data_IF_604731939816
#
_entry.id   IF_604731939816
#
_cell.length_a   1.000
_cell.length_b   1.000
_cell.length_c   1.000
_cell.angle_alpha   90.00
_cell.angle_beta   90.00
_cell.angle_gamma   90.00
#
_symmetry.space_group_name_H-M   'P 1'
#
loop_
_entity.id
_entity.type
_entity.pdbx_description
1 polymer ?
#
# COMPACT_ATOMS: atom_id res chain seq x y z
N UNK A 1 6.64 31.74 55.39
CA UNK A 1 7.84 32.29 54.40
C UNK A 1 8.79 31.73 54.86
N UNK A 2 9.53 31.23 53.79
CA UNK A 2 10.45 30.05 53.31
C UNK A 2 10.39 28.94 52.30
N UNK A 3 10.66 28.99 51.00
CA UNK A 3 11.34 28.28 50.70
C UNK A 3 11.88 27.39 50.76
N UNK A 4 11.96 26.34 50.08
CA UNK A 4 13.16 25.34 49.80
C UNK A 4 12.67 24.00 48.67
N UNK A 5 13.45 24.37 47.32
CA UNK A 5 13.21 23.55 46.13
C UNK A 5 14.36 22.26 46.77
N UNK A 6 14.08 20.80 46.45
CA UNK A 6 14.60 20.42 45.22
C UNK A 6 13.98 19.14 44.58
N UNK A 7 13.47 18.77 43.04
CA UNK A 7 14.27 17.80 42.29
C UNK A 7 13.74 16.54 42.64
N UNK A 8 13.05 16.05 41.46
CA UNK A 8 12.93 14.49 40.53
C UNK A 8 11.88 13.51 40.71
N UNK A 9 11.33 13.67 39.50
CA UNK A 9 11.37 12.41 38.88
C UNK A 9 10.27 12.33 37.86
N UNK A 10 10.82 12.69 36.54
CA UNK A 10 10.16 12.08 35.12
C UNK A 10 9.59 10.97 35.18
N UNK A 11 8.10 10.37 34.84
CA UNK A 11 7.81 9.22 34.15
C UNK A 11 7.35 10.04 32.52
N UNK A 12 8.12 9.84 31.38
CA UNK A 12 7.71 9.66 30.25
C UNK A 12 7.07 8.36 29.88
N UNK A 13 5.24 8.65 30.03
CA UNK A 13 4.86 7.40 29.10
C UNK A 13 4.53 6.89 27.92
N UNK A 14 5.62 6.42 27.22
CA UNK A 14 5.26 5.70 26.03
C UNK A 14 3.93 5.04 25.38
N UNK A 15 3.81 5.26 24.59
CA UNK A 15 2.30 4.60 23.90
C UNK A 15 2.39 3.45 23.68
N UNK A 16 1.78 2.26 24.29
CA UNK A 16 1.99 1.08 24.17
C UNK A 16 0.68 0.53 23.76
N UNK A 17 1.04 -0.32 22.38
CA UNK A 17 0.16 -1.33 22.05
C UNK A 17 -1.00 -1.06 20.74
N UNK A 18 0.13 -1.03 19.34
CA UNK A 18 -1.16 -1.26 18.04
C UNK A 18 -1.96 -2.36 18.60
N UNK A 19 -3.09 -2.58 18.70
CA UNK A 19 -3.85 -3.74 18.59
C UNK A 19 -4.13 -3.69 17.25
N UNK A 20 -3.49 -4.84 16.55
CA UNK A 20 -3.60 -5.87 15.67
C UNK A 20 -5.03 -6.41 15.49
N UNK A 21 -6.12 -5.76 14.67
CA UNK A 21 -7.46 -6.23 15.06
C UNK A 21 -6.70 -7.52 13.70
N UNK A 22 -7.02 -9.21 13.62
CA UNK A 22 -6.93 -10.54 12.88
C UNK A 22 -8.72 -10.29 12.45
N UNK A 23 -9.13 -9.95 11.33
CA UNK A 23 -9.89 -9.76 11.13
C UNK A 23 -9.74 -11.17 9.75
N UNK A 24 -10.42 -12.22 10.74
CA UNK A 24 -10.43 -13.64 9.65
C UNK A 24 -11.57 -12.91 8.82
N UNK A 25 -11.03 -12.82 7.45
CA UNK A 25 -12.27 -13.18 6.09
C UNK A 25 -11.72 -14.12 5.44
N UNK A 26 -13.16 -14.95 5.66
CA UNK A 26 -13.27 -16.18 5.09
C UNK A 26 -13.01 -16.05 3.45
N UNK A 27 -11.82 -16.19 2.43
CA UNK A 27 -12.53 -16.99 1.01
C UNK A 27 -12.03 -15.78 0.38
N UNK A 28 -11.01 -16.41 -0.77
CA UNK A 28 -10.94 -15.52 -2.10
C UNK A 28 -9.37 -14.73 -2.09
N UNK A 29 -7.68 -15.36 -1.91
CA UNK A 29 -6.95 -14.73 -2.38
C UNK A 29 -6.23 -13.97 -1.18
N UNK A 30 -4.92 -14.34 -0.61
CA UNK A 30 -4.18 -14.50 0.65
C UNK A 30 -3.37 -13.19 -0.06
N UNK A 31 -3.54 -11.70 -0.22
CA UNK A 31 -2.43 -10.78 -0.92
C UNK A 31 -1.59 -10.61 0.62
N UNK A 32 -0.51 -10.60 -0.04
CA UNK A 32 0.60 -10.23 1.06
C UNK A 32 -0.23 -9.22 1.92
N UNK A 33 0.56 -8.70 2.34
CA UNK A 33 0.62 -7.68 3.65
C UNK A 33 1.22 -6.39 3.18
N UNK A 34 0.40 -5.78 2.15
CA UNK A 34 0.47 -4.56 1.17
C UNK A 34 0.61 -3.68 1.93
N UNK A 35 1.51 -2.50 1.98
CA UNK A 35 1.37 -1.38 3.10
C UNK A 35 -0.13 -0.69 2.60
N UNK A 36 -0.67 -0.01 4.17
CA UNK A 36 -2.16 0.58 3.74
C UNK A 36 -1.81 1.77 3.51
N UNK A 37 -2.56 2.84 3.22
CA UNK A 37 -2.77 3.90 3.14
C UNK A 37 -4.01 4.20 4.14
N UNK A 38 -4.22 5.64 4.67
CA UNK A 38 -5.64 5.70 5.39
C UNK A 38 -5.61 7.53 5.33
N UNK A 39 -6.73 7.84 5.33
CA UNK A 39 -7.10 9.69 5.10
C UNK A 39 -8.64 9.16 5.92
N UNK A 40 -8.96 10.16 6.72
CA UNK A 40 -9.92 10.67 7.10
C UNK A 40 -10.07 11.27 6.63
N UNK A 41 -12.01 12.07 5.79
CA UNK A 41 -12.24 13.54 5.88
C UNK A 41 -14.10 13.06 6.21
N UNK A 42 -14.26 14.06 7.25
CA UNK A 42 -15.42 13.94 7.91
C UNK A 42 -15.56 13.18 9.17
N UNK A 43 -14.98 12.51 9.51
CA UNK A 43 -15.01 11.24 10.50
C UNK A 43 -15.33 10.39 9.61
N UNK A 44 -15.52 9.75 8.43
CA UNK A 44 -15.24 8.95 7.38
C UNK A 44 -13.52 8.33 7.59
N UNK A 45 -13.21 7.44 7.92
CA UNK A 45 -11.95 7.30 7.86
C UNK A 45 -11.91 6.02 6.33
N UNK A 46 -10.81 6.31 5.54
CA UNK A 46 -10.90 5.41 4.06
C UNK A 46 -9.51 4.68 4.16
N UNK A 47 -9.14 3.70 3.74
CA UNK A 47 -8.06 3.06 3.44
C UNK A 47 -7.64 1.90 2.39
N UNK A 48 -6.63 2.11 1.43
CA UNK A 48 -6.84 1.76 0.34
C UNK A 48 -5.02 1.14 0.38
N UNK A 49 -4.83 0.06 -0.52
CA UNK A 49 -3.33 -0.43 -0.70
C UNK A 49 -2.41 1.10 -1.45
N UNK A 50 -0.75 0.75 -1.04
CA UNK A 50 0.01 1.70 -1.62
C UNK A 50 0.44 1.80 -2.30
N UNK A 51 0.08 0.75 -3.02
CA UNK A 51 0.35 -0.11 -4.12
C UNK A 51 -0.46 -1.03 -5.00
N UNK A 52 -0.62 -0.29 -6.20
CA UNK A 52 -1.64 -1.55 -6.82
C UNK A 52 -1.26 -1.93 -8.21
N UNK A 53 -1.75 -3.27 -8.23
CA UNK A 53 -0.81 -4.00 -9.69
C UNK A 53 -2.09 -3.38 -10.70
N UNK A 54 -1.20 -2.81 -11.65
CA UNK A 54 -2.31 -2.71 -12.98
C UNK A 54 -2.15 -4.16 -13.59
N UNK A 55 -3.33 -4.28 -14.25
CA UNK A 55 -3.64 -5.44 -15.03
C UNK A 55 -2.91 -4.96 -16.68
N UNK A 56 -1.91 -6.04 -16.92
CA UNK A 56 -1.59 -6.28 -18.04
C UNK A 56 -2.03 -7.38 -19.11
N UNK A 57 -2.88 -7.91 -19.10
CA UNK A 57 -3.91 -8.29 -19.98
C UNK A 57 -5.16 -8.37 -20.02
N UNK A 58 -5.64 -9.06 -20.71
CA UNK A 58 -7.56 -9.02 -20.69
C UNK A 58 -7.86 -10.13 -19.38
N UNK A 59 -7.40 -11.08 -18.90
CA UNK A 59 -7.19 -12.38 -18.73
C UNK A 59 -6.87 -11.79 -17.22
N UNK A 60 -5.81 -10.77 -16.65
CA UNK A 60 -5.65 -10.15 -15.54
C UNK A 60 -6.63 -9.20 -14.95
N UNK A 61 -7.30 -8.62 -16.19
CA UNK A 61 -8.66 -7.73 -15.66
C UNK A 61 -9.79 -8.21 -15.22
N UNK A 62 -9.90 -9.25 -15.27
CA UNK A 62 -10.90 -10.27 -14.78
C UNK A 62 -11.40 -10.16 -13.33
N UNK A 63 -10.31 -10.06 -12.39
CA UNK A 63 -10.17 -9.99 -10.99
C UNK A 63 -9.89 -9.18 -10.60
N UNK A 64 -9.04 -7.96 -11.19
CA UNK A 64 -8.34 -6.81 -11.51
C UNK A 64 -9.35 -5.79 -10.40
N UNK A 65 -8.69 -5.15 -9.02
CA UNK A 65 -9.63 -3.92 -8.64
C UNK A 65 -9.01 -3.37 -7.55
N UNK A 66 -9.34 -2.00 -7.83
CA UNK A 66 -8.62 -0.95 -7.03
C UNK A 66 -10.03 -1.10 -5.72
N UNK A 67 -9.23 -1.25 -4.48
CA UNK A 67 -10.54 -1.83 -2.76
C UNK A 67 -10.04 -0.21 -2.56
N UNK A 68 -11.00 0.75 -2.45
CA UNK A 68 -11.02 1.46 -1.20
C UNK A 68 -11.59 1.40 0.01
N UNK A 69 -11.54 1.04 0.98
CA UNK A 69 -12.16 0.94 2.58
C UNK A 69 -12.94 1.90 3.08
N UNK A 70 -13.62 2.03 3.53
CA UNK A 70 -14.74 3.16 4.25
C UNK A 70 -15.05 2.26 5.77
N UNK A 71 -14.99 3.54 6.99
CA UNK A 71 -15.26 3.12 7.94
C UNK A 71 -16.38 4.91 8.66
N UNK A 72 -17.11 4.78 8.52
CA UNK A 72 -18.36 6.01 9.22
C UNK A 72 -18.15 6.11 10.65
N UNK A 73 -17.31 6.58 10.86
CA UNK A 73 -16.75 6.91 12.50
C UNK A 73 -17.39 8.20 12.71
N UNK A 74 -18.25 8.90 11.91
CA UNK A 74 -18.59 10.84 11.88
C UNK A 74 -19.70 10.56 13.15
N UNK A 75 -20.84 9.57 13.50
CA UNK A 75 -21.74 10.36 14.05
C UNK A 75 -22.63 10.78 12.83
N UNK A 76 -22.54 11.08 12.05
CA UNK A 76 -23.65 11.28 11.30
C UNK A 76 -24.01 10.42 9.94
N UNK A 77 -25.25 10.40 9.07
CA UNK A 77 -25.54 9.75 7.52
C UNK A 77 -24.67 10.22 6.59
N UNK A 78 -24.57 10.00 6.21
CA UNK A 78 -23.65 10.74 4.33
C UNK A 78 -24.83 10.60 3.32
N UNK A 79 -25.03 11.28 2.70
CA UNK A 79 -25.62 11.00 1.29
C UNK A 79 -25.06 10.42 0.52
N UNK A 80 -23.66 10.56 0.35
CA UNK A 80 -22.59 9.39 -0.07
C UNK A 80 -20.79 9.93 0.48
N UNK A 81 -20.66 8.51 0.40
CA UNK A 81 -18.83 8.81 0.49
C UNK A 81 -18.62 8.17 -0.66
N UNK A 82 -17.66 8.26 -0.75
CA UNK A 82 -16.87 7.94 -2.51
C UNK A 82 -15.34 8.88 -2.74
N UNK A 83 -15.05 7.76 -3.78
CA UNK A 83 -13.03 8.00 -4.04
C UNK A 83 -13.23 8.87 -5.55
N UNK A 84 -12.54 9.41 -5.86
CA UNK A 84 -12.22 9.64 -7.69
C UNK A 84 -11.18 9.52 -7.66
N UNK A 85 -10.31 8.72 -9.12
CA UNK A 85 -8.74 9.27 -9.68
C UNK A 85 -8.69 10.35 -10.83
N UNK A 86 -7.58 11.01 -10.85
CA UNK A 86 -7.57 11.73 -12.00
C UNK A 86 -6.27 10.83 -12.34
N UNK A 87 -5.67 10.79 -13.83
CA UNK A 87 -4.31 10.24 -14.28
C UNK A 87 -3.64 11.43 -14.01
N UNK A 88 -2.41 10.67 -14.26
CA UNK A 88 -0.88 11.78 -14.07
C UNK A 88 -1.16 13.10 -15.00
N UNK A 89 -1.61 13.28 -15.94
CA UNK A 89 -1.77 14.55 -17.23
C UNK A 89 -3.45 15.12 -16.10
N UNK A 90 -3.92 14.80 -15.13
CA UNK A 90 -4.80 15.49 -14.39
C UNK A 90 -6.25 15.27 -14.54
N UNK A 91 -6.66 14.71 -16.05
CA UNK A 91 -8.15 14.01 -16.78
C UNK A 91 -8.37 13.04 -15.92
N UNK A 92 -9.77 13.43 -15.54
CA UNK A 92 -10.66 12.18 -14.19
C UNK A 92 -10.23 11.00 -15.38
N UNK A 93 -10.13 9.96 -14.47
CA UNK A 93 -10.61 8.29 -14.49
C UNK A 93 -11.67 8.39 -14.93
N UNK A 94 -12.53 7.82 -15.72
CA UNK A 94 -14.20 7.62 -15.93
C UNK A 94 -14.34 6.42 -14.81
N UNK A 95 -13.41 5.20 -15.11
CA UNK A 95 -13.80 4.22 -14.40
C UNK A 95 -13.86 4.66 -12.82
N UNK A 96 -12.96 5.26 -12.14
CA UNK A 96 -12.93 5.33 -10.86
C UNK A 96 -13.47 6.77 -10.75
N UNK A 97 -15.35 6.80 -10.33
CA UNK A 97 -15.96 7.47 -9.63
C UNK A 97 -17.04 6.87 -9.05
N UNK A 98 -16.55 6.26 -7.46
CA UNK A 98 -17.04 5.21 -6.49
C UNK A 98 -18.28 6.17 -6.28
N UNK A 99 -19.39 6.18 -5.75
CA UNK A 99 -19.86 6.47 -4.84
C UNK A 99 -21.17 6.65 -4.04
N UNK A 100 -21.27 5.66 -2.88
CA UNK A 100 -22.33 5.04 -2.05
C UNK A 100 -22.68 6.07 -0.89
N UNK A 101 -24.48 5.67 -0.36
CA UNK A 101 -24.92 6.62 0.61
C UNK A 101 -24.22 5.57 1.84
N UNK A 102 -24.11 6.06 2.77
CA UNK A 102 -23.35 5.20 4.02
C UNK A 102 -24.42 5.74 4.96
N UNK A 103 -24.73 4.82 6.06
CA UNK A 103 -24.56 4.58 7.19
C UNK A 103 -24.16 4.88 8.42
N UNK A 104 -24.27 6.05 9.67
CA UNK A 104 -23.31 6.21 10.59
C UNK A 104 -22.87 4.56 11.37
N UNK A 105 -21.94 4.04 11.59
CA UNK A 105 -21.14 3.33 12.73
C UNK A 105 -21.14 2.03 10.92
N UNK A 106 -21.31 2.38 10.19
CA UNK A 106 -21.08 1.65 9.40
C UNK A 106 -19.54 1.37 7.95
N UNK A 107 -19.27 0.26 7.45
CA UNK A 107 -18.40 0.32 6.73
C UNK A 107 -18.57 -0.61 5.77
N UNK A 108 -17.65 -0.40 4.83
CA UNK A 108 -17.74 -1.09 3.23
C UNK A 108 -16.43 -0.94 2.63
N UNK A 109 -16.53 -1.42 1.24
CA UNK A 109 -15.48 -1.51 0.20
C UNK A 109 -15.66 -0.97 -0.95
N UNK A 110 -15.29 0.13 -1.77
CA UNK A 110 -15.44 0.52 -2.69
C UNK A 110 -14.72 0.33 -4.15
N UNK A 111 -15.16 -0.97 -4.47
CA UNK A 111 -14.34 -1.30 -5.56
C UNK A 111 -14.45 -0.77 -7.09
N UNK A 112 -13.56 -0.49 -7.40
CA UNK A 112 -12.72 0.28 -8.73
C UNK A 112 -12.44 -0.34 -9.41
N UNK A 113 -13.17 -1.34 -10.55
CA UNK A 113 -13.00 -2.60 -11.41
C UNK A 113 -11.98 -2.15 -12.24
N UNK A 114 -10.61 -2.36 -12.61
CA UNK A 114 -9.71 -1.74 -13.52
C UNK A 114 -9.66 -2.75 -14.59
N UNK A 115 -9.49 -2.45 -15.86
CA UNK A 115 -9.54 -2.43 -17.17
C UNK A 115 -8.10 -2.76 -17.71
N UNK A 116 -7.41 -3.91 -18.48
CA UNK A 116 -6.13 -3.67 -19.11
C UNK A 116 -6.29 -1.79 -20.22
N UNK A 117 -7.49 -1.93 -20.80
CA UNK A 117 -7.91 -1.47 -21.67
C UNK A 117 -7.06 0.63 -21.29
N UNK A 118 -7.67 0.83 -19.80
CA UNK A 118 -6.93 1.77 -19.07
C UNK A 118 -5.87 1.56 -18.48
N UNK A 119 -5.14 0.73 -19.08
CA UNK A 119 -3.58 0.52 -18.28
C UNK A 119 -3.05 0.21 -19.97
N UNK A 120 -3.26 0.30 -21.15
CA UNK A 120 -1.93 -0.21 -22.07
C UNK A 120 -1.41 0.76 -22.31
N UNK A 121 -0.55 -0.04 -22.29
CA UNK A 121 1.62 1.06 -22.39
C UNK A 121 1.97 1.93 -20.93
N UNK A 122 1.27 1.45 -19.92
CA UNK A 122 1.53 1.85 -18.84
C UNK A 122 2.64 0.66 -18.55
N UNK A 123 4.17 1.36 -18.48
CA UNK A 123 5.08 0.50 -18.00
C UNK A 123 5.58 0.56 -16.37
N UNK A 124 4.58 1.60 -15.76
CA UNK A 124 4.94 1.59 -14.22
C UNK A 124 6.29 1.90 -14.05
N UNK A 125 6.32 2.37 -12.40
CA UNK A 125 5.53 2.57 -11.32
C UNK A 125 4.96 4.11 -11.62
N UNK A 126 3.93 4.07 -11.62
CA UNK A 126 3.33 5.90 -11.78
C UNK A 126 2.71 6.03 -10.66
N UNK A 127 2.51 7.34 -10.58
CA UNK A 127 1.58 8.06 -9.22
C UNK A 127 0.53 8.63 -9.93
N UNK A 128 -0.69 8.23 -9.11
CA UNK A 128 -2.16 8.46 -9.70
C UNK A 128 -2.74 9.62 -8.35
N UNK A 129 -2.99 10.41 -8.25
CA UNK A 129 -4.25 11.35 -7.72
C UNK A 129 -5.51 10.53 -7.22
N UNK A 130 -5.86 10.34 -6.39
CA UNK A 130 -7.48 9.66 -5.46
C UNK A 130 -7.53 10.97 -4.51
N UNK A 131 -8.68 11.23 -4.63
CA UNK A 131 -9.42 12.35 -4.23
C UNK A 131 -10.73 11.55 -3.10
N UNK A 132 -10.86 11.80 -2.36
CA UNK A 132 -11.79 10.83 -1.26
C UNK A 132 -12.66 11.70 -0.79
N UNK A 133 -14.29 12.15 -1.03
CA UNK A 133 -15.19 12.83 -0.75
C UNK A 133 -16.12 12.68 0.29
N UNK A 134 -16.75 13.30 0.71
CA UNK A 134 -18.25 12.98 1.26
C UNK A 134 -19.26 14.47 1.49
N UNK A 135 -20.56 13.85 1.15
CA UNK A 135 -21.36 14.64 1.32
C UNK A 135 -22.58 13.86 2.19
N UNK A 136 -23.20 15.18 2.90
CA UNK A 136 -23.71 14.84 3.95
C UNK A 136 -25.66 14.81 3.84
N UNK A 137 -25.89 15.68 2.86
CA UNK A 137 -27.19 16.14 2.03
C UNK A 137 -26.80 16.46 0.41
N UNK A 138 -28.39 16.22 0.09
CA UNK A 138 -28.44 16.46 -1.80
C UNK A 138 -29.24 17.92 -1.45
N UNK A 139 -28.46 19.24 -1.96
CA UNK A 139 -28.72 20.15 -1.82
C UNK A 139 -28.97 21.08 -0.44
N UNK A 140 -29.03 22.34 -0.89
CA UNK A 140 -29.32 23.10 1.10
C UNK A 140 -27.81 24.11 0.93
N UNK A 141 -26.72 24.43 0.06
CA UNK A 141 -25.82 25.03 0.51
C UNK A 141 -24.61 24.00 1.15
N UNK A 142 -24.36 22.58 1.24
CA UNK A 142 -23.47 22.20 1.61
C UNK A 142 -22.38 21.57 0.76
N UNK A 143 -21.34 21.79 0.97
CA UNK A 143 -20.02 21.46 0.15
C UNK A 143 -20.45 20.12 0.29
N UNK A 144 -19.58 19.86 -0.93
CA UNK A 144 -19.28 18.51 -0.86
C UNK A 144 -17.56 18.91 -0.45
N UNK A 145 -17.10 17.81 0.78
CA UNK A 145 -16.05 17.39 1.17
C UNK A 145 -14.85 17.34 0.70
N UNK A 146 -13.67 16.93 0.50
CA UNK A 146 -12.67 15.83 -0.18
C UNK A 146 -11.02 16.13 0.21
N UNK A 147 -10.89 14.86 0.65
CA UNK A 147 -9.37 14.96 0.74
C UNK A 147 -8.49 14.26 -0.41
N UNK A 148 -7.31 15.03 -0.40
CA UNK A 148 -6.53 14.40 -1.77
C UNK A 148 -5.59 13.44 -1.34
N UNK A 149 -4.85 12.40 -1.71
CA UNK A 149 -3.91 11.71 -1.31
C UNK A 149 -3.47 11.09 -3.17
N UNK A 150 -2.54 10.27 -2.82
CA UNK A 150 -1.81 9.47 -4.47
C UNK A 150 -1.84 7.40 -3.95
N UNK A 151 -1.85 7.09 -4.87
CA UNK A 151 -1.68 5.34 -5.26
C UNK A 151 -0.59 5.50 -6.01
N UNK A 152 -0.01 4.39 -5.54
CA UNK A 152 1.39 4.16 -6.87
C UNK A 152 0.46 2.81 -7.92
N UNK A 153 0.43 3.06 -9.16
CA UNK A 153 0.56 1.95 -9.53
C UNK A 153 1.52 0.48 -10.12
N UNK A 154 1.60 -0.19 -10.64
CA UNK A 154 2.78 -0.88 -10.62
C UNK A 154 2.21 -2.30 -12.06
N UNK A 155 3.36 -2.33 -12.45
CA UNK A 155 3.39 -3.53 -13.51
C UNK A 155 3.75 -4.64 -13.30
N UNK A 156 4.95 -4.86 -11.68
CA UNK A 156 4.88 -6.15 -11.40
C UNK A 156 4.28 -6.06 -9.93
N UNK A 157 3.95 -7.30 -9.80
CA UNK A 157 2.50 -7.97 -9.01
C UNK A 157 3.46 -7.96 -7.34
N UNK A 158 3.10 -7.13 -6.31
CA UNK A 158 3.38 -7.26 -5.11
C UNK A 158 4.00 -8.60 -4.78
N UNK A 159 5.16 -9.17 -4.55
CA UNK A 159 6.49 -10.39 -4.25
C UNK A 159 5.48 -10.17 -2.78
N UNK A 160 4.86 -11.17 -2.13
CA UNK A 160 5.49 -11.27 -0.56
C UNK A 160 6.40 -11.04 -0.08
N UNK A 161 6.72 -10.35 0.91
CA UNK A 161 8.40 -10.03 1.60
C UNK A 161 8.49 -11.50 1.99
N UNK A 162 9.33 -12.46 1.51
CA UNK A 162 9.52 -13.67 1.94
C UNK A 162 9.63 -13.58 3.42
N UNK A 163 9.17 -13.80 4.02
CA UNK A 163 9.38 -14.23 5.55
C UNK A 163 10.46 -15.44 5.84
N UNK A 164 11.29 -14.46 5.78
CA UNK A 164 12.78 -15.91 6.05
C UNK A 164 11.80 -17.29 7.21
N UNK A 165 11.52 -17.53 7.37
CA UNK A 165 10.97 -18.76 7.99
C UNK A 165 11.93 -19.63 8.97
N UNK A 166 12.24 -19.04 9.57
CA UNK A 166 13.53 -20.21 10.38
C UNK A 166 13.32 -21.99 10.37
N UNK A 167 14.20 -22.55 9.19
CA UNK A 167 13.76 -23.88 8.50
C UNK A 167 14.21 -24.03 10.01
N UNK A 168 13.18 -25.77 10.19
CA UNK A 168 13.38 -26.24 11.39
C UNK A 168 15.07 -26.16 11.45
N UNK A 169 15.91 -25.92 12.60
CA UNK A 169 17.20 -26.36 12.65
C UNK A 169 17.48 -27.88 13.27
N UNK A 170 18.03 -28.61 12.27
CA UNK A 170 18.67 -30.03 12.73
C UNK A 170 20.23 -29.78 13.58
N UNK A 171 20.56 -29.65 14.66
CA UNK A 171 21.14 -29.57 15.40
C UNK A 171 22.76 -30.56 15.38
N UNK A 172 23.74 -29.81 14.85
CA UNK A 172 25.18 -29.62 15.27
C UNK A 172 26.04 -28.66 15.44
N UNK A 173 26.68 -28.54 16.02
CA UNK A 173 28.24 -27.60 16.39
C UNK A 173 28.31 -25.96 15.86
N UNK A 174 28.24 -25.56 17.72
CA UNK A 174 28.95 -24.44 17.86
C UNK A 174 29.76 -23.75 16.97
N UNK A 175 29.76 -22.28 16.76
CA UNK A 175 30.46 -21.32 16.79
C UNK A 175 30.27 -19.90 16.87
N UNK A 176 30.78 -19.17 17.85
CA UNK A 176 30.75 -17.51 18.04
C UNK A 176 30.20 -16.79 17.25
N UNK A 177 29.33 -15.54 18.22
CA UNK A 177 29.39 -14.59 17.54
C UNK A 177 29.88 -13.37 16.78
N UNK A 178 29.66 -13.18 15.77
CA UNK A 178 30.47 -11.56 15.49
C UNK A 178 29.28 -10.78 14.86
N UNK A 179 29.14 -9.54 15.14
CA UNK A 179 28.37 -8.65 14.46
C UNK A 179 28.06 -8.68 13.47
N UNK A 180 26.95 -7.92 12.55
CA UNK A 180 26.34 -8.20 11.42
C UNK A 180 27.26 -7.47 10.09
N UNK A 181 28.23 -7.29 9.75
CA UNK A 181 28.66 -7.04 9.09
C UNK A 181 27.85 -7.05 7.47
N UNK A 182 27.49 -5.46 7.58
CA UNK A 182 26.26 -5.35 5.95
C UNK A 182 27.49 -5.94 4.64
N UNK A 183 26.29 -6.58 4.54
CA UNK A 183 26.70 -7.42 2.88
C UNK A 183 26.10 -6.46 2.27
N UNK A 184 27.94 -5.97 1.46
CA UNK A 184 28.13 -5.10 0.34
C UNK A 184 27.66 -5.90 -0.62
N UNK A 185 26.85 -5.51 -1.40
CA UNK A 185 25.85 -5.78 -2.73
C UNK A 185 27.01 -5.53 -3.71
N UNK A 186 27.83 -6.14 -4.82
CA UNK A 186 27.98 -5.81 -5.95
C UNK A 186 27.72 -6.02 -6.95
N UNK A 187 28.01 -5.37 -7.92
CA UNK A 187 26.90 -4.66 -9.15
C UNK A 187 27.60 -5.13 -10.52
N UNK A 188 27.49 -6.39 -10.93
CA UNK A 188 28.36 -6.66 -12.47
C UNK A 188 27.70 -6.74 -13.86
N UNK A 189 28.44 -6.57 -14.86
CA UNK A 189 27.79 -6.34 -15.66
C UNK A 189 27.99 -7.35 -16.79
N UNK A 190 26.90 -8.29 -17.45
CA UNK A 190 26.82 -9.25 -17.85
C UNK A 190 26.26 -9.35 -19.50
N UNK A 191 27.24 -9.65 -20.60
CA UNK A 191 26.74 -9.72 -21.81
C UNK A 191 26.81 -10.79 -22.49
N UNK A 192 25.34 -11.13 -23.45
CA UNK A 192 25.25 -12.46 -24.72
C UNK A 192 25.05 -10.99 -25.87
N UNK A 193 26.46 -11.53 -26.91
CA UNK A 193 26.44 -11.04 -27.66
C UNK A 193 25.94 -9.33 -27.79
N UNK A 194 25.10 -8.60 -28.34
CA UNK A 194 25.10 -7.18 -28.30
C UNK A 194 24.61 -7.02 -27.22
N UNK A 195 23.51 -7.88 -26.20
CA UNK A 195 22.98 -7.25 -25.25
C UNK A 195 23.29 -7.42 -24.00
N UNK A 196 23.26 -6.35 -23.07
CA UNK A 196 24.23 -6.40 -21.96
C UNK A 196 22.94 -6.10 -20.44
N UNK A 197 23.28 -7.02 -19.32
CA UNK A 197 22.36 -6.83 -18.23
C UNK A 197 23.44 -6.64 -17.04
N UNK A 198 22.70 -5.58 -16.07
CA UNK A 198 23.41 -5.75 -14.21
C UNK A 198 22.96 -6.22 -13.72
N UNK A 199 23.45 -6.97 -12.74
CA UNK A 199 23.45 -8.34 -11.90
C UNK A 199 24.08 -7.79 -10.25
N UNK A 200 23.04 -7.05 -9.69
CA UNK A 200 23.30 -7.00 -8.31
C UNK A 200 23.34 -7.30 -7.31
N UNK A 201 24.15 -8.25 -6.49
CA UNK A 201 24.13 -9.70 -5.36
C UNK A 201 25.02 -9.64 -4.44
N UNK A 202 25.36 -10.44 -3.49
CA UNK A 202 26.18 -10.38 -2.31
C UNK A 202 27.70 -10.97 -3.02
N UNK A 203 27.38 -11.66 -3.88
CA UNK A 203 28.47 -12.72 -4.58
C UNK A 203 27.69 -13.10 -6.03
N UNK A 204 27.72 -12.15 -7.21
CA UNK A 204 26.72 -11.91 -8.14
C UNK A 204 27.48 -12.94 -9.21
N UNK A 205 26.53 -14.21 -10.09
CA UNK A 205 27.25 -14.60 -11.09
C UNK A 205 26.33 -14.16 -12.16
N UNK A 206 26.75 -14.19 -13.64
CA UNK A 206 26.02 -14.24 -14.68
C UNK A 206 25.09 -15.03 -15.27
N UNK A 207 24.10 -14.94 -16.02
CA UNK A 207 23.18 -15.90 -16.10
C UNK A 207 23.26 -17.10 -17.06
N UNK A 208 23.06 -18.07 -16.96
CA UNK A 208 23.64 -19.00 -18.25
C UNK A 208 22.91 -18.17 -19.46
N UNK A 209 24.14 -18.17 -20.23
CA UNK A 209 24.40 -17.96 -21.67
C UNK A 209 24.79 -16.45 -21.81
N UNK A 210 25.02 -15.89 -20.55
CA UNK A 210 25.75 -14.62 -20.47
C UNK A 210 27.11 -14.59 -19.71
N UNK A 211 28.32 -13.82 -20.40
CA UNK A 211 29.43 -14.03 -20.00
C UNK A 211 29.75 -12.32 -19.15
N UNK A 212 30.33 -12.65 -17.91
CA UNK A 212 31.26 -11.42 -17.43
C UNK A 212 31.80 -10.58 -17.97
N UNK A 213 31.18 -8.90 -18.12
CA UNK A 213 32.15 -8.14 -19.07
C UNK A 213 32.75 -7.22 -17.63
#
# INVERSE_FOLDING_TARGET
MIYLYTMKNSRFILPSLLTAILMVVSGIQATSAQATQTLTVEGVEFAWPDQVYAPQSLEESTNAFLEVSYVNKSGSDFYYVGYSMNDPSGAPFPVFNIKVGVKNSTSGVLPGKMSFMSFLNFTGPGSYPITLCTLKTLGGGTTEICGKSTVTFVTVKPTPPKVVAPSPASPSASQQAKPPVAQVKKTITCAKGKVTKKVTAVNPKCPVGYKKK
#
